data_IF_205991973550
#
_entry.id   IF_205991973550
#
_cell.length_a   1.000
_cell.length_b   1.000
_cell.length_c   1.000
_cell.angle_alpha   90.00
_cell.angle_beta   90.00
_cell.angle_gamma   90.00
#
_symmetry.space_group_name_H-M   'P 1'
#
loop_
_entity.id
_entity.type
_entity.pdbx_description
1 polymer ?
#
# COMPACT_ATOMS: atom_id res chain seq x y z
N UNK A 1 -15.30 5.90 -13.14
CA UNK A 1 -15.25 6.44 -14.59
C UNK A 1 -13.93 6.64 -15.38
N UNK A 2 -13.60 6.16 -16.52
CA UNK A 2 -12.35 6.25 -16.97
C UNK A 2 -12.03 7.97 -16.99
N UNK A 3 -10.82 8.48 -17.33
CA UNK A 3 -10.41 9.36 -17.90
C UNK A 3 -9.56 9.65 -18.84
N UNK A 4 -9.16 10.48 -19.50
CA UNK A 4 -8.05 10.81 -20.92
C UNK A 4 -7.84 11.98 -20.31
N UNK A 5 -6.44 11.86 -20.16
CA UNK A 5 -5.49 13.41 -20.06
C UNK A 5 -4.65 13.50 -21.35
N UNK A 6 -4.82 14.52 -21.47
CA UNK A 6 -4.30 15.39 -22.81
C UNK A 6 -4.51 14.52 -23.99
N UNK A 7 -5.82 14.23 -24.24
CA UNK A 7 -6.40 13.54 -25.60
C UNK A 7 -5.80 12.14 -25.94
N UNK A 8 -5.88 12.09 -26.77
CA UNK A 8 -5.74 10.57 -27.95
C UNK A 8 -4.13 10.08 -27.48
N UNK A 9 -3.52 11.13 -27.28
CA UNK A 9 -1.26 10.59 -26.90
C UNK A 9 -1.56 10.62 -25.66
N UNK A 10 -2.36 10.85 -24.65
CA UNK A 10 -2.03 11.09 -23.23
C UNK A 10 -2.19 9.84 -22.79
N UNK A 11 -2.13 9.65 -21.55
CA UNK A 11 -2.64 8.32 -20.27
C UNK A 11 -4.18 8.61 -20.18
N UNK A 12 -4.39 7.17 -19.62
CA UNK A 12 -5.92 7.45 -19.24
C UNK A 12 -5.95 6.32 -17.47
N UNK A 13 -6.91 7.40 -16.88
CA UNK A 13 -6.70 6.67 -15.23
C UNK A 13 -8.06 5.86 -15.38
N UNK A 14 -8.31 4.72 -14.50
CA UNK A 14 -9.87 4.25 -14.43
C UNK A 14 -10.12 2.84 -15.60
N UNK A 15 -10.63 2.23 -15.61
CA UNK A 15 -11.31 1.50 -16.05
C UNK A 15 -11.84 1.64 -17.56
N UNK A 16 -11.10 1.14 -18.72
CA UNK A 16 -11.90 1.13 -19.63
C UNK A 16 -12.17 -0.64 -20.13
N UNK A 17 -13.56 -0.91 -20.32
CA UNK A 17 -13.51 -2.21 -20.71
C UNK A 17 -12.82 -3.52 -19.77
N UNK A 18 -12.11 -4.04 -20.50
CA UNK A 18 -10.72 -5.33 -19.77
C UNK A 18 -9.62 -4.95 -19.00
N UNK A 19 -9.32 -3.29 -19.47
CA UNK A 19 -8.24 -2.96 -19.27
C UNK A 19 -8.31 -1.59 -18.14
N UNK A 20 -7.54 -1.55 -17.36
CA UNK A 20 -7.11 -0.64 -16.00
C UNK A 20 -6.09 0.16 -16.02
N UNK A 21 -6.31 1.54 -16.94
CA UNK A 21 -4.94 2.58 -16.60
C UNK A 21 -4.99 2.99 -15.50
N UNK A 22 -3.62 3.76 -15.33
CA UNK A 22 -3.29 4.11 -14.00
C UNK A 22 -2.14 5.21 -14.20
N UNK A 23 -1.32 6.50 -13.17
CA UNK A 23 -0.23 7.12 -13.52
C UNK A 23 0.38 6.51 -11.94
N UNK A 24 1.94 5.92 -12.16
CA UNK A 24 2.34 5.73 -10.97
C UNK A 24 3.96 6.63 -11.33
N UNK A 25 4.24 7.44 -10.20
CA UNK A 25 5.53 8.53 -10.44
C UNK A 25 5.64 8.90 -11.79
N UNK A 26 4.94 9.46 -12.38
CA UNK A 26 4.46 10.02 -13.64
C UNK A 26 4.65 9.66 -15.25
N UNK A 27 4.52 8.55 -14.93
CA UNK A 27 4.48 7.43 -16.10
C UNK A 27 3.04 6.72 -16.38
N UNK A 28 2.79 6.71 -17.51
CA UNK A 28 1.46 5.93 -17.56
C UNK A 28 1.36 4.47 -18.13
N UNK A 29 0.64 3.47 -16.81
CA UNK A 29 0.85 2.53 -17.08
C UNK A 29 -0.54 1.97 -17.35
N UNK A 30 -0.65 0.38 -18.08
CA UNK A 30 -2.03 -0.30 -18.47
C UNK A 30 -1.64 -1.59 -17.33
N UNK A 31 -3.43 -2.26 -16.73
CA UNK A 31 -3.03 -3.33 -16.56
C UNK A 31 -4.41 -4.18 -17.11
N UNK A 32 -4.34 -5.16 -17.26
CA UNK A 32 -5.88 -6.57 -17.10
C UNK A 32 -6.29 -6.32 -15.56
N UNK A 33 -7.84 -5.99 -16.34
CA UNK A 33 -8.92 -6.13 -15.28
C UNK A 33 -8.61 -7.01 -14.16
N UNK A 34 -8.50 -6.43 -12.34
CA UNK A 34 -8.45 -7.56 -11.88
C UNK A 34 -9.30 -8.85 -11.90
N UNK A 35 -9.08 -9.85 -11.35
CA UNK A 35 -9.98 -10.90 -11.24
C UNK A 35 -10.27 -10.68 -10.11
N UNK A 36 -12.11 -10.71 -9.04
CA UNK A 36 -12.43 -10.69 -8.53
C UNK A 36 -11.94 -11.81 -7.38
N UNK A 37 -11.32 -11.43 -6.58
CA UNK A 37 -11.38 -12.39 -5.78
C UNK A 37 -12.18 -12.40 -4.48
N UNK A 38 -13.22 -13.62 -4.00
CA UNK A 38 -14.18 -13.77 -3.18
C UNK A 38 -13.98 -13.62 -1.65
N UNK A 39 -12.56 -15.06 -1.65
CA UNK A 39 -12.11 -15.30 -0.18
C UNK A 39 -10.71 -14.98 -0.34
N UNK A 40 -10.47 -13.79 1.47
CA UNK A 40 -9.24 -14.06 1.61
C UNK A 40 -8.54 -15.06 2.45
N UNK A 41 -7.54 -16.05 1.88
CA UNK A 41 -6.15 -16.81 2.46
C UNK A 41 -6.25 -16.49 3.84
N UNK A 42 -6.33 -17.78 5.24
CA UNK A 42 -5.82 -17.35 6.47
C UNK A 42 -4.97 -16.90 6.97
N UNK A 43 -3.76 -16.85 5.83
CA UNK A 43 -2.46 -16.06 5.97
C UNK A 43 -2.59 -14.66 5.52
N UNK A 44 -3.52 -14.53 4.63
CA UNK A 44 -3.73 -12.71 4.41
C UNK A 44 -4.73 -12.47 5.23
N UNK A 45 -5.70 -12.86 6.32
CA UNK A 45 -6.19 -12.32 6.93
C UNK A 45 -4.96 -12.10 8.47
N UNK A 46 -4.56 -13.07 8.52
CA UNK A 46 -2.69 -12.92 9.73
C UNK A 46 -2.44 -11.46 9.30
N UNK A 47 -2.31 -11.64 7.92
CA UNK A 47 -0.81 -10.45 7.50
C UNK A 47 -1.88 -8.84 7.52
N UNK A 48 -2.95 -8.61 7.27
CA UNK A 48 -4.19 -8.08 7.33
C UNK A 48 -4.02 -7.89 9.63
N UNK A 49 -4.44 -8.56 10.05
CA UNK A 49 -4.53 -8.26 11.04
C UNK A 49 -3.18 -7.28 12.03
N UNK A 50 -1.67 -7.70 11.41
CA UNK A 50 -0.75 -7.44 11.73
C UNK A 50 -0.42 -6.15 11.77
N UNK A 51 -0.86 -6.00 9.96
CA UNK A 51 -1.12 -4.73 9.47
C UNK A 51 -1.65 -4.40 10.50
N UNK A 52 -2.86 -3.99 10.55
CA UNK A 52 -3.42 -3.00 11.42
C UNK A 52 -3.33 -2.67 12.97
N UNK A 53 -2.97 -3.63 13.57
CA UNK A 53 -1.82 -3.51 15.17
C UNK A 53 -0.84 -2.68 14.72
N UNK A 54 -0.26 -2.94 13.85
CA UNK A 54 0.94 -2.05 14.03
C UNK A 54 0.46 -0.62 13.25
N UNK A 55 -0.53 -0.56 12.75
CA UNK A 55 -0.76 0.88 12.28
C UNK A 55 -1.25 1.88 13.52
N UNK A 56 -2.61 1.07 14.10
CA UNK A 56 -3.05 1.54 15.32
C UNK A 56 -1.90 2.21 16.26
N UNK A 57 -0.80 1.21 16.63
CA UNK A 57 0.24 1.33 17.51
C UNK A 57 0.95 2.65 17.49
N UNK A 58 1.35 3.00 16.03
CA UNK A 58 1.96 3.76 15.82
C UNK A 58 1.38 5.27 15.23
N UNK A 59 -0.16 5.57 14.96
CA UNK A 59 -0.64 6.15 15.04
C UNK A 59 -1.09 7.58 15.59
N UNK A 60 -0.74 7.32 17.22
CA UNK A 60 -0.58 7.99 17.96
C UNK A 60 0.56 8.62 17.85
N UNK A 61 1.64 8.11 17.51
CA UNK A 61 3.18 8.64 17.51
C UNK A 61 3.85 9.46 16.05
N UNK A 62 2.21 9.29 15.27
CA UNK A 62 3.25 9.43 13.74
C UNK A 62 3.64 10.98 13.26
N UNK A 63 3.62 12.14 14.93
CA UNK A 63 4.44 13.33 14.04
C UNK A 63 5.68 12.87 14.81
N UNK A 64 6.07 12.18 15.69
CA UNK A 64 7.24 11.79 16.10
C UNK A 64 7.66 11.21 15.51
N UNK A 65 7.56 10.19 14.89
CA UNK A 65 8.21 9.52 13.73
C UNK A 65 8.45 10.01 12.69
N UNK A 66 7.63 11.02 12.26
CA UNK A 66 7.65 11.94 11.50
C UNK A 66 9.06 12.55 11.50
N UNK A 67 9.25 13.04 12.36
CA UNK A 67 10.74 13.85 12.82
C UNK A 67 11.90 12.95 12.80
N UNK A 68 11.49 11.22 13.72
CA UNK A 68 12.24 10.80 13.76
C UNK A 68 12.91 9.99 12.10
N UNK A 69 12.34 9.80 11.39
CA UNK A 69 12.57 9.11 10.08
C UNK A 69 12.82 10.23 8.97
N UNK A 70 12.97 11.81 9.19
CA UNK A 70 13.04 12.27 8.44
C UNK A 70 14.28 12.09 7.76
N UNK A 71 15.46 11.59 8.24
CA UNK A 71 16.61 11.63 7.31
C UNK A 71 16.51 10.36 6.52
N UNK A 72 15.73 9.34 7.19
CA UNK A 72 15.20 7.81 6.54
C UNK A 72 14.65 7.75 5.03
N UNK A 73 15.36 7.85 3.80
CA UNK A 73 15.19 7.82 2.46
C UNK A 73 14.17 6.77 2.40
N UNK A 74 13.05 6.71 2.57
CA UNK A 74 12.07 5.88 1.66
C UNK A 74 11.45 6.47 0.72
N UNK A 75 11.06 6.25 -0.22
CA UNK A 75 10.06 6.23 -1.93
C UNK A 75 9.00 6.43 -1.46
N UNK A 76 8.25 6.00 -0.49
CA UNK A 76 7.26 5.93 0.41
C UNK A 76 6.76 6.76 1.78
N UNK A 77 7.78 7.12 1.73
CA UNK A 77 8.26 8.26 3.04
C UNK A 77 8.25 7.83 4.65
N UNK A 78 8.42 8.62 5.57
CA UNK A 78 9.53 8.05 6.45
C UNK A 78 8.25 7.19 7.98
N UNK A 79 7.23 7.65 7.61
CA UNK A 79 6.21 7.08 8.73
C UNK A 79 5.52 5.69 8.40
N UNK A 80 5.97 5.63 6.47
CA UNK A 80 5.39 4.14 5.98
C UNK A 80 6.54 3.51 6.09
N UNK A 81 8.14 3.49 6.09
CA UNK A 81 9.60 2.66 6.47
C UNK A 81 9.60 2.62 7.67
N UNK A 82 8.65 3.48 8.76
CA UNK A 82 8.73 2.92 10.42
C UNK A 82 7.09 1.77 10.74
N UNK A 83 6.42 1.92 9.79
CA UNK A 83 5.61 0.78 9.73
C UNK A 83 6.31 -0.20 9.43
N UNK A 84 6.89 -0.43 8.41
CA UNK A 84 7.65 -1.65 7.37
C UNK A 84 9.05 -2.30 8.56
N UNK A 85 9.42 -1.52 9.61
CA UNK A 85 10.37 -1.39 10.31
C UNK A 85 10.24 -2.28 11.68
N UNK A 86 8.62 -1.60 12.33
CA UNK A 86 8.53 -2.40 13.31
C UNK A 86 7.67 -3.67 12.83
N UNK A 87 6.93 -3.76 12.12
CA UNK A 87 6.32 -4.88 11.41
C UNK A 87 7.46 -6.00 11.44
N UNK A 88 8.56 -5.78 10.89
CA UNK A 88 9.40 -6.72 10.64
C UNK A 88 10.46 -7.24 11.92
N UNK A 89 10.39 -6.21 12.56
CA UNK A 89 11.58 -6.76 13.82
C UNK A 89 10.41 -6.72 15.06
N UNK A 90 9.03 -5.94 15.51
CA UNK A 90 8.68 -5.86 16.39
C UNK A 90 7.90 -7.37 16.98
N UNK A 91 7.61 -7.89 15.92
CA UNK A 91 6.27 -8.92 15.46
C UNK A 91 7.12 -10.71 15.61
N UNK A 92 6.51 -10.89 16.60
CA UNK A 92 7.08 -12.45 16.70
C UNK A 92 5.80 -13.63 16.31
N UNK A 93 5.74 -14.33 15.21
CA UNK A 93 4.92 -15.11 15.04
C UNK A 93 5.00 -16.57 15.88
N UNK A 94 3.85 -16.66 17.07
CA UNK A 94 3.50 -18.01 17.30
C UNK A 94 2.71 -19.07 16.45
N UNK A 95 2.69 -19.88 16.96
CA UNK A 95 1.64 -21.31 16.24
C UNK A 95 0.36 -21.34 16.76
N UNK A 96 0.04 -20.22 17.28
CA UNK A 96 -1.83 -20.11 17.94
C UNK A 96 -1.99 -18.63 16.85
N UNK A 97 -1.18 -18.05 16.27
CA UNK A 97 -1.19 -16.81 15.86
C UNK A 97 -0.62 -15.56 16.21
N UNK A 98 -0.58 -14.38 16.09
CA UNK A 98 0.29 -13.41 16.71
C UNK A 98 -0.07 -13.32 18.51
#
# INVERSE_FOLDING_TARGET
MATITNGILGGFSGKIGTVVGYTLGGKHYMRSLPKSRTQYTPNELINQAMFEMVWDYLEPLKDLIRVGFKSYFAKTGGYQAAVSYTRKIAMVKDDAGF
#
